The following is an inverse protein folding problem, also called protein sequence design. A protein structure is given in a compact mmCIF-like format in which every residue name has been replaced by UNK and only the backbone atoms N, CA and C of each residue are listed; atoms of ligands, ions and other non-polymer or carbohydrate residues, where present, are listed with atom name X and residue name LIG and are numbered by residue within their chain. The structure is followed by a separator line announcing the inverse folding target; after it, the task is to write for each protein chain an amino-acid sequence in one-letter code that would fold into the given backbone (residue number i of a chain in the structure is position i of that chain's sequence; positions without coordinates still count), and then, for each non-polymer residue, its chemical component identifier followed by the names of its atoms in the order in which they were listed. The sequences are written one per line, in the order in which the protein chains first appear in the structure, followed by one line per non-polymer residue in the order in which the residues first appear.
data_IF_685253219595
#
_entry.id   IF_685253219595
#
_cell.length_a   1.000
_cell.length_b   1.000
_cell.length_c   1.000
_cell.angle_alpha   90.00
_cell.angle_beta   90.00
_cell.angle_gamma   90.00
#
_symmetry.space_group_name_H-M   'P 1'
#
loop_
_entity.id
_entity.type
_entity.pdbx_description
1 polymer ?
#
# COMPACT_ATOMS: atom_id res chain seq x y z
N UNK A 1 -41.82 41.79 22.89
CA UNK A 1 -41.75 40.98 21.57
C UNK A 1 -40.78 40.41 21.59
N UNK A 2 -39.94 39.49 21.95
CA UNK A 2 -38.98 38.37 21.88
C UNK A 2 -39.54 37.45 20.68
N UNK A 3 -38.93 37.59 19.07
CA UNK A 3 -38.74 37.02 18.10
C UNK A 3 -37.94 35.62 18.20
N UNK A 4 -37.80 34.54 18.30
CA UNK A 4 -36.93 33.57 17.75
C UNK A 4 -36.96 33.37 16.72
N UNK A 5 -35.70 33.58 16.03
CA UNK A 5 -35.42 33.28 15.00
C UNK A 5 -34.90 31.75 14.96
N UNK A 6 -36.39 30.65 14.15
CA UNK A 6 -35.33 29.49 14.13
C UNK A 6 -34.77 29.27 12.98
N UNK A 7 -34.04 28.90 13.32
CA UNK A 7 -33.02 28.50 12.01
C UNK A 7 -33.12 27.29 11.34
N UNK A 8 -33.45 26.78 10.46
CA UNK A 8 -33.62 25.29 9.73
C UNK A 8 -32.19 24.61 9.96
N UNK A 9 -31.82 23.83 10.66
CA UNK A 9 -30.96 23.02 10.88
C UNK A 9 -31.47 21.87 9.82
N UNK A 10 -30.49 21.87 8.57
CA UNK A 10 -30.93 21.08 7.68
C UNK A 10 -29.48 19.74 8.12
N UNK A 11 -30.29 19.18 8.48
CA UNK A 11 -29.79 18.09 8.54
C UNK A 11 -29.59 17.15 7.32
N UNK A 12 -28.07 16.78 7.29
CA UNK A 12 -27.52 16.85 6.32
C UNK A 12 -27.54 14.71 6.39
N UNK A 13 -28.22 14.43 6.09
CA UNK A 13 -28.51 12.90 5.59
C UNK A 13 -27.85 12.35 4.53
N UNK A 14 -27.09 11.72 5.27
CA UNK A 14 -26.28 10.76 3.71
C UNK A 14 -27.22 10.16 3.49
N UNK A 15 -27.18 9.04 2.14
CA UNK A 15 -28.05 8.47 1.26
C UNK A 15 -27.37 6.96 2.05
N UNK A 16 -28.85 6.24 2.20
CA UNK A 16 -28.26 4.31 3.38
C UNK A 16 -27.64 3.70 2.27
N UNK A 17 -27.46 4.00 0.99
CA UNK A 17 -27.02 3.20 -0.40
C UNK A 17 -26.50 4.36 -1.67
N UNK A 18 -25.21 4.10 -1.69
CA UNK A 18 -24.55 5.06 -2.83
C UNK A 18 -25.03 4.38 -4.08
N UNK A 19 -24.77 5.10 -4.88
CA UNK A 19 -24.36 4.49 -6.55
C UNK A 19 -22.83 5.94 -6.82
N UNK A 20 -22.37 4.65 -7.99
CA UNK A 20 -20.77 6.00 -8.64
C UNK A 20 -21.46 7.32 -8.31
N UNK A 21 -22.68 7.53 -8.94
CA UNK A 21 -23.42 8.59 -9.73
C UNK A 21 -24.07 9.50 -8.78
N UNK A 22 -24.11 9.06 -7.73
CA UNK A 22 -24.50 10.21 -6.33
C UNK A 22 -23.44 9.97 -5.01
N UNK A 23 -22.24 9.22 -5.27
CA UNK A 23 -21.23 9.39 -4.40
C UNK A 23 -20.56 10.96 -4.49
N UNK A 24 -20.39 11.89 -3.22
CA UNK A 24 -19.65 12.82 -3.17
C UNK A 24 -18.50 12.62 -4.04
N UNK A 25 -18.24 13.94 -4.06
CA UNK A 25 -16.31 14.63 -4.49
C UNK A 25 -16.12 15.24 -3.66
N UNK A 26 -14.89 14.83 -2.96
CA UNK A 26 -14.49 15.14 -1.61
C UNK A 26 -13.42 16.45 -2.38
N UNK A 27 -13.14 16.42 -3.27
CA UNK A 27 -12.62 18.21 -3.32
C UNK A 27 -13.42 19.45 -3.87
N UNK A 28 -14.51 18.59 -3.72
CA UNK A 28 -15.48 19.90 -4.34
C UNK A 28 -16.83 19.65 -3.29
N UNK A 29 -17.02 19.01 -3.10
CA UNK A 29 -18.21 18.65 -1.69
C UNK A 29 -17.86 18.12 -0.29
N UNK A 30 -16.64 18.36 0.33
CA UNK A 30 -15.82 17.59 1.49
C UNK A 30 -17.18 17.51 2.60
N UNK A 31 -17.73 18.39 2.73
CA UNK A 31 -18.67 18.37 3.93
C UNK A 31 -19.28 16.95 4.05
N UNK A 32 -20.00 16.49 2.53
CA UNK A 32 -20.73 15.56 2.47
C UNK A 32 -20.31 14.15 2.77
N UNK A 33 -18.53 14.89 2.63
CA UNK A 33 -17.66 13.47 2.72
C UNK A 33 -16.75 13.25 4.15
N UNK A 34 -17.58 13.80 5.54
CA UNK A 34 -17.25 14.35 6.17
C UNK A 34 -16.09 14.83 6.55
N UNK A 35 -15.45 15.25 6.12
CA UNK A 35 -14.37 16.26 5.57
C UNK A 35 -14.35 18.18 6.14
N UNK A 36 -13.49 18.59 6.87
CA UNK A 36 -13.55 20.19 6.93
C UNK A 36 -13.15 20.56 5.72
N UNK A 37 -12.00 19.75 5.33
CA UNK A 37 -11.88 20.60 3.85
C UNK A 37 -11.47 20.16 2.90
N UNK A 38 -11.46 20.14 1.41
CA UNK A 38 -10.59 18.98 0.30
C UNK A 38 -9.65 18.45 0.60
N UNK A 39 -9.99 17.04 0.21
CA UNK A 39 -9.41 16.09 0.46
C UNK A 39 -9.85 14.57 -0.23
N UNK A 40 -8.37 13.94 -0.52
CA UNK A 40 -8.21 12.26 -1.23
C UNK A 40 -9.12 11.12 -0.94
N UNK A 41 -9.50 11.88 0.25
CA UNK A 41 -10.21 10.55 0.96
C UNK A 41 -11.72 11.11 1.34
N UNK A 42 -13.04 10.22 1.20
CA UNK A 42 -14.58 10.19 1.61
C UNK A 42 -14.91 9.40 2.31
N UNK A 43 -15.36 9.44 3.09
CA UNK A 43 -16.36 8.86 4.02
C UNK A 43 -17.99 9.49 4.47
N UNK A 44 -18.91 9.16 3.87
CA UNK A 44 -20.00 10.02 3.76
C UNK A 44 -20.54 9.55 5.52
N UNK A 45 -20.42 8.13 5.23
CA UNK A 45 -21.27 7.78 6.05
C UNK A 45 -20.50 7.58 7.88
N UNK A 46 -18.99 8.04 7.89
CA UNK A 46 -18.29 8.14 9.10
C UNK A 46 -18.35 6.86 9.52
N UNK A 47 -17.74 5.99 8.45
CA UNK A 47 -17.64 4.45 9.07
C UNK A 47 -16.02 4.07 9.27
N UNK A 48 -15.63 4.81 9.08
CA UNK A 48 -13.64 4.18 9.51
C UNK A 48 -13.68 5.31 11.00
N UNK A 49 -14.65 6.36 11.48
CA UNK A 49 -14.63 6.78 12.44
C UNK A 49 -15.75 5.97 13.20
N UNK A 50 -16.33 5.32 12.92
CA UNK A 50 -17.41 4.76 13.95
C UNK A 50 -17.16 3.72 15.33
N UNK A 51 -16.10 3.44 15.31
CA UNK A 51 -15.40 2.54 16.12
C UNK A 51 -14.45 2.79 17.55
N UNK A 52 -14.04 4.27 17.20
CA UNK A 52 -13.22 5.19 17.61
C UNK A 52 -14.10 5.99 18.72
N UNK A 53 -15.05 5.94 18.92
CA UNK A 53 -16.28 6.32 20.32
C UNK A 53 -16.32 6.00 21.20
N UNK A 54 -14.79 4.80 21.77
CA UNK A 54 -14.92 4.51 23.27
C UNK A 54 -13.71 4.92 24.01
N UNK A 55 -12.84 6.01 22.72
CA UNK A 55 -11.43 6.47 23.69
C UNK A 55 -11.61 8.27 22.72
N UNK A 56 -11.23 8.94 23.59
CA UNK A 56 -10.94 10.57 23.75
C UNK A 56 -10.12 10.32 22.32
N UNK A 57 -10.50 10.28 21.21
CA UNK A 57 -9.46 10.49 19.82
C UNK A 57 -9.81 11.93 19.66
N UNK A 58 -7.82 12.30 19.75
CA UNK A 58 -7.58 13.54 19.22
C UNK A 58 -7.75 14.11 18.15
N UNK A 59 -8.43 15.34 17.24
CA UNK A 59 -8.34 15.23 16.47
C UNK A 59 -7.58 15.25 15.30
N UNK A 60 -6.18 15.48 15.70
CA UNK A 60 -4.84 14.71 15.37
C UNK A 60 -5.00 13.04 14.37
N UNK A 61 -6.08 12.57 14.84
CA UNK A 61 -6.05 10.90 14.23
C UNK A 61 -6.70 10.52 13.36
N UNK A 62 -7.83 11.80 12.81
CA UNK A 62 -8.61 12.27 11.54
C UNK A 62 -7.54 12.38 10.51
N UNK A 63 -6.64 13.33 10.72
CA UNK A 63 -5.67 13.82 9.28
C UNK A 63 -4.61 12.30 9.48
N UNK A 64 -4.76 11.40 10.08
CA UNK A 64 -3.63 10.68 9.63
C UNK A 64 -3.44 9.96 8.45
N UNK A 65 -4.99 9.78 8.04
CA UNK A 65 -4.94 8.63 6.51
C UNK A 65 -4.50 10.04 5.50
N UNK A 66 -5.58 11.79 5.66
CA UNK A 66 -5.56 12.51 4.44
C UNK A 66 -3.56 12.56 4.59
N UNK A 67 -3.06 12.68 5.44
CA UNK A 67 -1.73 13.27 5.03
C UNK A 67 -0.75 12.13 4.35
N UNK A 68 -1.31 10.33 4.67
CA UNK A 68 -0.21 9.65 4.00
C UNK A 68 -0.78 9.65 3.09
N UNK A 69 -2.33 10.07 1.94
CA UNK A 69 -2.32 10.18 1.19
C UNK A 69 -1.80 11.23 0.14
N UNK A 70 -1.32 12.71 0.79
CA UNK A 70 -0.76 13.26 0.30
C UNK A 70 1.18 13.35 0.36
N UNK A 71 1.32 12.26 1.27
CA UNK A 71 2.48 11.58 1.46
C UNK A 71 3.06 11.13 0.27
N UNK A 72 2.35 10.08 0.15
CA UNK A 72 2.09 9.38 -1.31
C UNK A 72 2.73 10.02 -2.68
N UNK A 73 1.57 10.96 -2.50
CA UNK A 73 2.16 12.45 -4.03
C UNK A 73 3.05 13.12 -4.09
N UNK A 74 3.49 13.54 -2.55
CA UNK A 74 4.96 13.85 -2.67
C UNK A 74 6.03 13.60 -3.07
N UNK A 75 5.96 12.07 -2.50
CA UNK A 75 7.10 10.93 -2.68
C UNK A 75 7.35 10.38 -3.58
N UNK A 76 6.20 10.04 -4.39
CA UNK A 76 6.18 8.87 -5.68
C UNK A 76 6.87 10.07 -7.02
N UNK A 77 7.52 9.73 -8.15
CA UNK A 77 7.47 10.06 -8.90
C UNK A 77 6.41 10.19 -10.01
N UNK A 78 6.47 11.38 -10.86
CA UNK A 78 5.23 11.59 -11.88
C UNK A 78 5.83 10.79 -13.26
N UNK A 79 4.85 9.52 -13.80
CA UNK A 79 4.61 8.57 -14.70
C UNK A 79 4.36 8.75 -15.96
N UNK A 80 3.72 10.13 -15.91
CA UNK A 80 3.43 11.00 -17.53
C UNK A 80 4.50 11.02 -18.25
N UNK A 81 4.38 10.09 -19.75
CA UNK A 81 4.80 10.19 -20.78
C UNK A 81 5.47 11.25 -21.26
N UNK A 82 4.55 12.79 -21.24
CA UNK A 82 5.20 14.01 -21.38
C UNK A 82 5.33 15.01 -20.40
N UNK A 83 6.75 15.05 -20.45
CA UNK A 83 7.31 15.69 -19.00
C UNK A 83 6.31 16.50 -18.91
N UNK A 84 6.09 17.74 -19.69
CA UNK A 84 4.90 19.18 -19.18
C UNK A 84 3.87 18.75 -18.56
N UNK A 85 3.30 17.80 -18.38
CA UNK A 85 2.33 17.43 -17.05
C UNK A 85 3.05 17.32 -16.13
N UNK A 86 4.19 16.40 -15.55
CA UNK A 86 4.45 16.36 -14.59
C UNK A 86 5.76 18.12 -14.00
N UNK A 87 5.52 18.75 -14.98
CA UNK A 87 5.96 20.09 -14.61
C UNK A 87 5.59 20.88 -13.65
N UNK A 88 4.10 20.78 -14.13
CA UNK A 88 2.92 21.71 -12.98
C UNK A 88 3.63 21.25 -11.62
N UNK A 89 4.10 22.79 -11.33
CA UNK A 89 4.26 23.47 -9.85
C UNK A 89 3.06 23.19 -8.49
N UNK A 90 3.09 22.47 -7.36
CA UNK A 90 3.96 21.51 -6.89
C UNK A 90 3.92 20.37 -8.15
N UNK A 91 5.61 20.04 -8.44
CA UNK A 91 5.63 18.39 -8.82
C UNK A 91 4.56 17.09 -8.48
N UNK A 92 3.68 16.56 -9.10
CA UNK A 92 2.82 15.91 -8.09
C UNK A 92 3.11 14.34 -8.45
N UNK A 93 3.68 13.67 -7.59
CA UNK A 93 3.75 12.07 -7.98
C UNK A 93 1.93 11.37 -8.05
N UNK A 94 2.04 9.93 -7.86
CA UNK A 94 1.04 9.31 -8.34
C UNK A 94 -0.27 9.65 -7.58
N UNK A 95 -1.42 9.77 -7.24
CA UNK A 95 -2.72 10.02 -6.67
C UNK A 95 -3.62 8.74 -6.09
N UNK A 96 -2.91 8.59 -4.84
CA UNK A 96 -4.37 7.22 -4.26
C UNK A 96 -5.22 8.85 -3.70
N UNK A 97 -6.65 8.07 -4.08
CA UNK A 97 -8.09 8.27 -3.62
C UNK A 97 -8.77 7.21 -2.70
N UNK A 98 -9.55 7.54 -1.70
CA UNK A 98 -9.99 6.31 -0.90
C UNK A 98 -11.77 6.93 -1.22
N UNK A 99 -12.34 6.04 -1.02
CA UNK A 99 -13.78 6.04 -1.29
C UNK A 99 -14.67 4.90 -0.17
N UNK A 100 -15.43 5.77 0.66
CA UNK A 100 -15.87 4.44 1.43
C UNK A 100 -17.50 4.64 1.73
N UNK A 101 -17.94 3.64 1.35
CA UNK A 101 -19.53 3.37 1.44
C UNK A 101 -19.81 2.54 2.95
N UNK A 102 -21.08 3.02 3.24
CA UNK A 102 -21.82 1.94 4.21
C UNK A 102 -22.37 0.86 3.74
N UNK A 103 -22.55 0.84 2.31
CA UNK A 103 -23.48 -0.13 1.62
C UNK A 103 -23.45 0.14 -0.02
N UNK A 104 -23.12 -0.38 -1.27
CA UNK A 104 -23.71 -0.30 -2.79
C UNK A 104 -25.02 -0.63 -2.73
N UNK A 105 -25.92 0.37 -3.66
CA UNK A 105 -26.38 0.21 -4.50
C UNK A 105 -26.18 -0.95 -5.63
N UNK A 106 -27.06 -2.50 -5.02
CA UNK A 106 -26.93 -3.55 -6.44
C UNK A 106 -28.49 -3.55 -7.22
N UNK A 107 -28.78 -3.89 -8.00
CA UNK A 107 -29.61 -4.33 -9.06
C UNK A 107 -30.41 -5.58 -8.21
N UNK A 108 -31.76 -5.14 -8.46
CA UNK A 108 -32.26 -6.11 -7.72
C UNK A 108 -31.99 -7.51 -7.52
N UNK A 109 -31.80 -8.48 -6.51
CA UNK A 109 -31.50 -9.59 -6.86
C UNK A 109 -29.78 -10.45 -6.84
N UNK A 110 -29.18 -9.40 -6.78
CA UNK A 110 -27.56 -9.73 -6.91
C UNK A 110 -26.89 -9.34 -5.45
N UNK A 111 -26.90 -10.72 -5.13
CA UNK A 111 -26.46 -11.21 -3.52
C UNK A 111 -24.89 -11.76 -3.96
N UNK A 112 -24.87 -12.85 -4.80
CA UNK A 112 -23.79 -13.55 -5.62
C UNK A 112 -22.28 -12.52 -4.98
N UNK A 113 -21.35 -13.44 -4.50
CA UNK A 113 -20.18 -12.62 -4.32
C UNK A 113 -19.45 -11.74 -5.93
N UNK A 114 -19.81 -12.98 -6.67
CA UNK A 114 -19.05 -12.26 -8.07
C UNK A 114 -19.93 -10.84 -8.53
N UNK A 115 -21.81 -11.17 -8.00
CA UNK A 115 -22.46 -9.93 -8.67
C UNK A 115 -21.64 -8.45 -7.73
N UNK A 116 -21.62 -8.66 -6.47
CA UNK A 116 -20.92 -7.97 -5.26
C UNK A 116 -19.41 -7.50 -5.75
N UNK A 117 -18.64 -8.30 -5.72
CA UNK A 117 -17.51 -7.91 -7.15
C UNK A 117 -17.21 -6.97 -7.98
N UNK A 118 -18.19 -7.69 -8.87
CA UNK A 118 -18.47 -6.56 -9.98
C UNK A 118 -19.13 -5.30 -9.78
N UNK A 119 -19.97 -5.58 -8.82
CA UNK A 119 -20.94 -3.94 -8.99
C UNK A 119 -19.53 -3.21 -7.69
N UNK A 120 -18.56 -3.54 -7.07
CA UNK A 120 -17.69 -2.93 -6.72
C UNK A 120 -16.59 -2.50 -7.12
N UNK A 121 -16.63 -3.19 -8.47
CA UNK A 121 -15.40 -2.92 -9.92
C UNK A 121 -16.16 -1.46 -10.58
N UNK A 122 -17.62 -1.74 -10.79
CA UNK A 122 -17.99 -0.95 -11.62
C UNK A 122 -17.85 0.79 -10.73
N UNK A 123 -18.42 0.50 -9.51
CA UNK A 123 -18.58 1.90 -8.66
C UNK A 123 -17.05 2.11 -8.24
N UNK A 124 -16.04 1.47 -8.72
CA UNK A 124 -14.35 2.21 -8.00
C UNK A 124 -14.32 2.59 -9.56
N UNK A 125 -14.51 2.05 -10.67
CA UNK A 125 -14.07 2.17 -11.74
C UNK A 125 -14.90 4.06 -12.69
N UNK A 126 -16.01 3.78 -12.51
CA UNK A 126 -16.87 5.14 -12.80
C UNK A 126 -16.73 6.12 -11.47
N UNK A 127 -15.96 5.97 -10.17
CA UNK A 127 -15.88 7.13 -9.70
C UNK A 127 -14.89 7.51 -9.54
N UNK A 128 -13.67 6.43 -10.35
CA UNK A 128 -12.32 7.35 -10.60
C UNK A 128 -12.24 7.96 -11.81
N UNK A 129 -13.18 7.61 -12.94
CA UNK A 129 -12.74 8.65 -13.78
C UNK A 129 -13.85 10.01 -14.05
N UNK A 130 -14.78 9.99 -13.33
CA UNK A 130 -15.87 10.71 -12.69
C UNK A 130 -14.35 12.04 -12.20
N UNK A 131 -14.41 11.65 -11.35
CA UNK A 131 -13.27 12.26 -10.04
C UNK A 131 -11.96 12.16 -10.68
N UNK A 132 -10.99 12.07 -11.85
CA UNK A 132 -10.11 12.34 -12.35
C UNK A 132 -9.29 12.97 -11.55
N UNK A 133 -8.43 12.08 -10.90
CA UNK A 133 -7.78 12.90 -10.02
C UNK A 133 -5.83 13.25 -10.59
N UNK A 134 -6.12 12.00 -11.54
CA UNK A 134 -4.31 12.01 -11.62
C UNK A 134 -4.40 13.40 -13.00
N UNK A 135 -3.02 13.18 -13.36
CA UNK A 135 -2.63 14.33 -14.20
C UNK A 135 -2.53 13.81 -15.75
N UNK A 136 -2.04 12.96 -15.82
CA UNK A 136 -2.12 11.50 -16.97
C UNK A 136 -2.90 10.44 -16.45
N UNK A 137 -3.96 9.82 -15.88
CA UNK A 137 -4.57 8.67 -15.46
C UNK A 137 -3.13 8.18 -14.75
N UNK A 138 -2.70 8.77 -14.27
CA UNK A 138 -1.70 8.54 -12.79
C UNK A 138 -2.10 8.65 -11.25
N UNK A 139 -3.71 8.08 -11.28
CA UNK A 139 -4.13 8.21 -10.23
C UNK A 139 -4.90 6.79 -9.37
N UNK A 140 -5.16 6.22 -8.46
CA UNK A 140 -6.16 4.71 -8.18
C UNK A 140 -6.75 5.42 -7.30
N UNK A 141 -7.81 4.54 -7.31
CA UNK A 141 -9.10 4.67 -5.94
C UNK A 141 -9.00 2.87 -5.33
N UNK A 142 -8.91 3.52 -4.04
CA UNK A 142 -9.49 2.39 -3.13
C UNK A 142 -10.70 2.11 -2.70
N UNK A 143 -11.66 1.39 -3.42
CA UNK A 143 -13.39 1.62 -3.05
C UNK A 143 -13.43 0.21 -2.00
N UNK A 144 -14.15 1.02 -0.69
CA UNK A 144 -14.85 0.22 0.43
C UNK A 144 -15.94 0.46 0.17
N UNK A 145 -16.88 -1.00 0.00
CA UNK A 145 -18.22 -1.07 1.01
C UNK A 145 -18.20 -2.03 2.18
N UNK A 146 -18.79 -2.03 2.82
CA UNK A 146 -18.40 -1.65 4.33
C UNK A 146 -19.41 -3.07 4.91
N UNK A 147 -20.77 -2.96 4.39
CA UNK A 147 -22.07 -4.06 4.77
C UNK A 147 -21.79 -5.27 3.64
N UNK A 148 -20.74 -4.67 2.55
CA UNK A 148 -21.10 -5.45 1.36
C UNK A 148 -19.85 -6.40 1.53
N UNK A 149 -18.20 -6.14 2.35
CA UNK A 149 -16.99 -6.65 2.74
C UNK A 149 -16.53 -6.61 1.79
N UNK A 150 -16.63 -6.12 0.76
CA UNK A 150 -15.68 -5.46 -0.63
C UNK A 150 -14.82 -4.48 -0.59
N UNK A 151 -13.81 -4.71 -1.21
CA UNK A 151 -12.75 -3.66 -1.42
C UNK A 151 -12.13 -4.43 -3.13
N UNK A 152 -11.96 -2.77 -3.26
CA UNK A 152 -11.92 -2.83 -4.86
C UNK A 152 -10.55 -2.11 -5.40
N UNK A 153 -9.90 -2.17 -5.97
CA UNK A 153 -8.64 -1.04 -6.54
C UNK A 153 -8.69 -1.08 -7.78
N UNK A 154 -9.19 0.37 -8.59
CA UNK A 154 -9.34 0.90 -9.38
C UNK A 154 -8.30 1.65 -10.33
N UNK A 155 -7.77 1.58 -10.88
CA UNK A 155 -6.18 1.75 -10.87
C UNK A 155 -6.22 2.40 -12.50
N UNK A 156 -5.36 4.24 -13.16
CA UNK A 156 -5.17 4.52 -14.26
C UNK A 156 -4.36 3.87 -15.09
N UNK A 157 -4.73 4.40 -16.30
CA UNK A 157 -3.45 3.45 -17.13
C UNK A 157 -1.88 3.89 -17.07
N UNK A 158 -1.52 5.03 -16.55
CA UNK A 158 -0.27 5.67 -16.20
C UNK A 158 0.53 4.67 -15.14
N UNK A 159 -0.28 4.03 -14.46
CA UNK A 159 0.50 3.60 -13.53
C UNK A 159 0.62 2.16 -13.72
N UNK A 160 2.04 1.87 -13.48
CA UNK A 160 3.00 0.45 -13.63
C UNK A 160 2.53 -0.77 -12.51
N UNK A 161 1.90 -1.17 -12.13
CA UNK A 161 1.73 -2.06 -11.07
C UNK A 161 1.02 -3.60 -11.27
N UNK A 162 1.66 -4.75 -11.53
CA UNK A 162 1.37 -6.20 -11.80
C UNK A 162 -0.04 -6.23 -11.11
N UNK A 163 -1.04 -6.99 -12.19
CA UNK A 163 -2.04 -7.37 -11.61
C UNK A 163 -2.39 -8.50 -10.60
N UNK A 164 -0.89 -9.13 -10.24
CA UNK A 164 -0.48 -10.12 -9.48
C UNK A 164 -0.44 -8.89 -7.41
N UNK A 165 0.15 -7.97 -7.79
CA UNK A 165 0.40 -7.31 -6.80
C UNK A 165 -1.01 -6.28 -6.43
N UNK A 166 -1.33 -6.04 -7.04
CA UNK A 166 -3.11 -5.46 -7.06
C UNK A 166 -3.88 -6.44 -6.18
N UNK A 167 -4.03 -7.60 -6.27
CA UNK A 167 -5.01 -8.67 -6.31
C UNK A 167 -4.33 -8.77 -5.13
N UNK A 168 -2.99 -9.20 -4.78
CA UNK A 168 -2.41 -10.07 -3.32
C UNK A 168 -2.88 -8.12 -2.34
N UNK A 169 -2.68 -7.02 -2.39
CA UNK A 169 -2.57 -6.33 -1.60
C UNK A 169 -4.37 -6.36 -1.42
N UNK A 170 -5.06 -6.22 -2.13
CA UNK A 170 -6.81 -6.77 -1.81
C UNK A 170 -6.60 -7.57 -1.20
N UNK A 171 -6.93 -8.86 -1.78
CA UNK A 171 -6.61 -10.10 -0.80
C UNK A 171 -6.47 -10.14 0.66
N UNK A 172 -5.46 -9.31 1.23
CA UNK A 172 -4.91 -8.93 2.46
C UNK A 172 -5.39 -7.80 3.11
N UNK A 173 -5.91 -6.85 2.23
CA UNK A 173 -6.61 -5.74 2.81
C UNK A 173 -7.91 -5.99 3.31
N UNK A 174 -9.16 -7.06 2.65
CA UNK A 174 -10.02 -7.85 2.90
C UNK A 174 -9.53 -8.56 4.05
N UNK A 175 -9.06 -8.98 4.67
CA UNK A 175 -8.62 -9.55 6.05
C UNK A 175 -8.76 -8.44 7.08
N UNK A 176 -8.37 -7.30 6.73
CA UNK A 176 -8.90 -6.18 8.10
C UNK A 176 -10.28 -5.89 7.84
N UNK A 177 -10.99 -5.99 6.94
CA UNK A 177 -12.17 -5.51 6.60
C UNK A 177 -13.06 -6.65 7.32
N UNK A 178 -13.20 -8.27 7.07
CA UNK A 178 -13.47 -8.74 8.01
C UNK A 178 -13.66 -9.02 9.32
N UNK A 179 -12.48 -8.17 9.93
CA UNK A 179 -12.07 -7.63 11.47
C UNK A 179 -13.19 -6.18 11.60
N UNK A 180 -13.39 -5.76 10.83
CA UNK A 180 -13.71 -4.34 10.59
C UNK A 180 -13.07 -3.36 11.38
N UNK A 181 -11.59 -3.37 10.90
CA UNK A 181 -10.80 -2.81 11.24
C UNK A 181 -10.53 -1.75 9.77
N UNK A 182 -10.96 -1.17 9.69
CA UNK A 182 -11.29 -0.65 8.11
C UNK A 182 -10.21 0.60 8.22
N UNK A 183 -9.78 1.92 9.33
CA UNK A 183 -8.88 2.06 9.13
C UNK A 183 -7.68 1.46 8.71
N UNK A 184 -7.22 0.47 10.15
CA UNK A 184 -5.71 0.14 9.62
C UNK A 184 -5.60 -0.30 8.23
N UNK A 185 -6.82 -1.49 7.85
CA UNK A 185 -7.27 -1.81 6.35
C UNK A 185 -6.64 -0.69 5.18
N UNK A 186 -7.04 0.48 5.36
CA UNK A 186 -6.96 1.16 4.03
C UNK A 186 -5.94 2.00 4.81
N UNK A 187 -5.43 2.42 5.73
CA UNK A 187 -4.00 2.54 5.64
C UNK A 187 -3.05 2.04 4.99
N UNK A 188 -2.80 0.08 5.88
CA UNK A 188 -2.31 -0.70 5.25
C UNK A 188 -2.18 -0.86 3.67
N UNK A 189 -3.51 -0.86 2.93
CA UNK A 189 -3.58 -1.01 1.81
C UNK A 189 -2.46 0.42 1.05
N UNK A 190 -2.56 1.45 1.13
CA UNK A 190 -2.54 2.98 0.85
C UNK A 190 -0.96 2.58 1.37
N UNK A 191 -0.22 2.15 2.14
CA UNK A 191 1.28 1.77 2.47
C UNK A 191 1.97 1.04 1.44
N UNK A 192 0.98 0.03 1.32
CA UNK A 192 1.40 -1.46 0.11
C UNK A 192 1.16 -0.91 -1.32
N UNK A 193 0.55 0.19 -1.31
CA UNK A 193 0.18 0.87 -2.89
C UNK A 193 1.48 2.22 -3.14
N UNK A 194 1.81 2.58 -1.77
CA UNK A 194 2.79 3.40 -1.80
C UNK A 194 4.28 2.85 -2.15
N UNK A 195 4.80 1.50 -1.76
CA UNK A 195 5.76 0.99 -1.56
C UNK A 195 6.50 0.46 -3.47
N UNK A 196 4.34 -0.44 -4.24
CA UNK A 196 4.40 -1.05 -5.19
C UNK A 196 4.80 0.28 -6.42
N UNK A 197 4.17 1.63 -5.70
CA UNK A 197 4.54 2.67 -7.07
C UNK A 197 6.30 3.10 -6.92
N UNK A 198 7.09 2.96 -5.20
CA UNK A 198 8.04 3.25 -5.05
C UNK A 198 8.89 2.25 -6.00
N UNK A 199 8.26 0.77 -6.16
CA UNK A 199 9.31 -0.11 -6.31
C UNK A 199 9.56 -0.15 -7.61
N UNK A 200 9.23 1.07 -8.39
CA UNK A 200 10.20 1.27 -9.97
C UNK A 200 11.78 1.20 -9.56
N UNK A 201 12.10 1.29 -8.35
CA UNK A 201 13.27 1.19 -7.89
C UNK A 201 13.78 -0.01 -7.63
N UNK A 202 13.00 -0.69 -7.97
CA UNK A 202 13.33 -2.42 -6.99
C UNK A 202 14.26 -3.15 -8.09
N UNK A 203 13.78 -3.06 -9.22
CA UNK A 203 13.94 -3.38 -10.58
C UNK A 203 15.76 -2.86 -10.54
N UNK A 204 15.81 -1.50 -10.25
CA UNK A 204 17.23 -1.05 -10.55
C UNK A 204 17.99 -1.20 -9.40
N UNK A 205 17.30 -1.94 -8.39
CA UNK A 205 18.66 -2.56 -6.82
C UNK A 205 18.93 -3.99 -7.51
N UNK A 206 18.17 -4.34 -8.30
CA UNK A 206 19.01 -5.89 -8.74
C UNK A 206 19.94 -5.31 -9.68
N UNK A 207 20.12 -4.40 -9.80
CA UNK A 207 21.57 -3.73 -10.86
C UNK A 207 22.34 -3.90 -9.57
N UNK A 208 23.07 -4.96 -9.09
CA UNK A 208 23.80 -4.84 -7.86
C UNK A 208 25.27 -3.63 -8.35
N UNK A 209 25.38 -3.20 -8.04
CA UNK A 209 26.44 -1.77 -8.83
C UNK A 209 27.98 -2.36 -8.90
N UNK A 210 28.15 -3.89 -8.23
CA UNK A 210 29.48 -4.44 -8.65
C UNK A 210 30.23 -4.76 -9.98
N UNK A 211 31.25 -4.62 -10.80
CA UNK A 211 31.71 -4.90 -11.83
C UNK A 211 31.53 -6.23 -11.62
N UNK A 212 31.17 -7.10 -13.14
CA UNK A 212 31.21 -8.45 -12.97
C UNK A 212 32.75 -8.86 -12.49
N UNK A 213 33.99 -8.06 -13.25
CA UNK A 213 35.13 -8.94 -12.28
C UNK A 213 35.15 -8.49 -10.46
N UNK A 214 34.67 -8.00 -9.94
CA UNK A 214 34.63 -7.91 -8.37
C UNK A 214 34.16 -9.50 -8.14
N UNK A 215 33.07 -9.75 -8.37
CA UNK A 215 32.73 -11.13 -8.22
C UNK A 215 33.70 -11.97 -8.53
N UNK A 216 34.27 -12.55 -9.83
CA UNK A 216 35.62 -12.56 -10.00
C UNK A 216 36.32 -12.90 -8.67
N UNK A 217 36.90 -11.41 -8.37
CA UNK A 217 37.63 -11.29 -7.44
C UNK A 217 37.19 -12.08 -5.60
N UNK A 218 36.22 -11.93 -5.72
CA UNK A 218 35.90 -11.98 -4.37
C UNK A 218 35.71 -14.11 -4.40
N UNK A 219 35.34 -14.35 -5.19
CA UNK A 219 35.06 -16.14 -5.55
C UNK A 219 36.39 -16.56 -5.57
N UNK A 220 37.38 -15.99 -6.18
CA UNK A 220 39.14 -16.40 -6.36
C UNK A 220 39.44 -16.09 -4.80
N UNK A 221 39.10 -15.29 -3.65
CA UNK A 221 39.31 -14.73 -2.78
C UNK A 221 38.95 -16.32 -1.86
N UNK A 222 37.59 -16.51 -1.59
CA UNK A 222 37.42 -17.48 -0.85
C UNK A 222 37.82 -19.20 -1.22
N UNK A 223 38.28 -19.41 -2.43
CA UNK A 223 38.76 -19.92 -3.15
C UNK A 223 40.28 -20.43 -2.50
N UNK A 224 40.89 -19.53 -2.45
CA UNK A 224 42.31 -19.38 -1.65
C UNK A 224 42.10 -19.54 0.08
N UNK A 225 41.07 -19.30 0.41
CA UNK A 225 40.90 -19.07 2.15
C UNK A 225 40.68 -21.05 2.33
N UNK A 226 39.69 -21.33 1.42
CA UNK A 226 39.64 -22.61 1.77
C UNK A 226 40.42 -23.72 1.09
N UNK A 227 41.73 -23.45 0.42
CA UNK A 227 42.74 -24.27 -0.10
C UNK A 227 43.34 -23.92 1.06
N UNK A 228 44.04 -23.19 1.79
CA UNK A 228 44.53 -22.86 3.15
C UNK A 228 44.10 -23.38 4.33
N UNK A 229 43.00 -23.03 4.62
CA UNK A 229 41.88 -24.15 5.48
C UNK A 229 42.32 -25.76 5.33
N UNK A 230 42.00 -26.23 4.16
CA UNK A 230 42.47 -27.46 3.60
C UNK A 230 43.97 -27.70 3.85
N UNK A 231 45.36 -27.20 3.21
CA UNK A 231 46.50 -27.29 3.79
C UNK A 231 46.86 -26.82 5.64
N UNK A 232 46.38 -26.38 5.99
CA UNK A 232 46.49 -26.01 7.35
C UNK A 232 45.79 -27.27 7.63
N UNK A 233 44.62 -27.73 8.08
CA UNK A 233 43.93 -28.99 8.85
C UNK A 233 44.98 -30.52 7.78
N UNK A 234 45.09 -30.47 6.45
CA UNK A 234 46.52 -31.96 6.14
C UNK A 234 47.76 -31.71 6.96
N UNK A 235 48.20 -30.46 7.36
CA UNK A 235 49.33 -30.05 7.83
C UNK A 235 49.36 -30.88 9.65
N UNK A 236 48.18 -29.78 10.07
CA UNK A 236 47.79 -30.67 11.72
C UNK A 236 47.61 -32.08 11.98
N UNK A 237 46.58 -33.13 10.59
CA UNK A 237 46.73 -33.89 10.68
C UNK A 237 48.02 -34.82 10.57
N UNK A 238 48.86 -34.32 10.03
CA UNK A 238 50.25 -34.88 9.68
C UNK A 238 51.00 -35.07 10.83
N UNK A 239 50.79 -33.81 11.18
CA UNK A 239 52.01 -33.18 12.68
C UNK A 239 51.55 -34.04 14.32
N UNK A 240 50.25 -34.40 13.46
CA UNK A 240 49.52 -35.16 14.81
C UNK A 240 50.04 -36.78 14.76
N UNK A 241 49.51 -36.86 13.58
CA UNK A 241 49.89 -38.21 13.23
C UNK A 241 51.99 -38.54 13.51
N UNK A 242 52.67 -38.06 13.32
CA UNK A 242 53.74 -38.09 13.68
C UNK A 242 54.30 -37.72 15.21
N UNK A 243 53.38 -37.04 15.91
CA UNK A 243 53.53 -36.82 17.12
C UNK A 243 53.38 -38.86 17.94
N UNK A 244 52.47 -38.90 17.23
CA UNK A 244 51.89 -40.51 18.28
C UNK A 244 52.46 -41.74 18.37
N UNK A 245 53.53 -41.23 16.55
CA UNK A 245 54.61 -42.34 16.55
C UNK A 245 56.20 -42.24 17.40
N UNK A 246 56.05 -40.75 17.64
CA UNK A 246 57.31 -40.66 18.81
C UNK A 246 56.98 -41.13 19.63
N UNK A 247 55.90 -41.04 20.53
CA UNK A 247 55.77 -41.75 21.78
C UNK A 247 55.76 -43.32 21.52
N UNK A 248 55.84 -43.82 20.70
CA UNK A 248 55.46 -45.10 20.89
C UNK A 248 57.30 -45.56 20.70
N UNK A 249 58.35 -44.88 20.49
CA UNK A 249 59.59 -45.23 20.73
C UNK A 249 60.09 -45.24 21.63
N UNK A 250 59.91 -44.19 22.90
CA UNK A 250 60.43 -43.89 23.79
C UNK A 250 59.64 -45.13 24.98
N UNK A 251 58.66 -45.89 24.72
CA UNK A 251 58.54 -47.19 25.74
C UNK A 251 59.27 -48.47 25.40
N UNK A 252 60.56 -48.15 25.24
CA UNK A 252 61.38 -49.61 24.80
C UNK A 252 63.09 -49.27 25.77
N UNK A 253 62.45 -48.71 27.00
CA UNK A 253 63.47 -49.18 27.41
C UNK A 253 63.32 -49.66 28.84
N UNK A 254 63.38 -51.36 28.94
CA UNK A 254 63.40 -52.13 30.33
C UNK A 254 64.19 -53.30 29.56
#
# INVERSE_FOLDING_TARGET
MLRFLLLPTVILCGFSDYTPYTYPDSMTQSELCGQMKPSFFCDPNNIVSRRKKEGNGTLEEKNSLDNELLYVRGETNCSCVLPTLCMKSPPRGFTISIAVVEKMHLDNNETSRDSILQAAKIFADVVRDRQNRGQCDDDLIIFLSARDQVVYTSIGSAIRIDDSDIKRISEQGEIFFKKMLYREGLEWMTRQYKHALRAEKLEKLWNWPLPEWVLLVLAVLVLIVLASLICTTIYLCIRFCRRDRRDEYSMVEH
#
